data_IF_301051910640
#
_entry.id   IF_301051910640
#
_cell.length_a   1.000
_cell.length_b   1.000
_cell.length_c   1.000
_cell.angle_alpha   90.00
_cell.angle_beta   90.00
_cell.angle_gamma   90.00
#
_symmetry.space_group_name_H-M   'P 1'
#
loop_
_entity.id
_entity.type
_entity.pdbx_description
1 polymer ?
#
# COMPACT_ATOMS: atom_id res chain seq x y z
N UNK A 1 -21.38 -28.94 -9.07
CA UNK A 1 -21.36 -27.82 -9.23
C UNK A 1 -21.21 -27.07 -7.73
N UNK A 2 -19.54 -27.45 -7.69
CA UNK A 2 -18.74 -26.85 -6.12
C UNK A 2 -18.70 -25.34 -5.72
N UNK A 3 -19.41 -24.79 -5.00
CA UNK A 3 -18.82 -23.62 -4.49
C UNK A 3 -19.13 -22.56 -4.76
N UNK A 4 -20.28 -22.06 -5.48
CA UNK A 4 -20.37 -20.62 -5.43
C UNK A 4 -20.75 -19.72 -4.98
N UNK A 5 -20.21 -18.24 -4.67
CA UNK A 5 -21.23 -17.83 -3.74
C UNK A 5 -22.91 -17.41 -4.05
N UNK A 6 -23.61 -17.79 -3.27
CA UNK A 6 -24.94 -17.97 -3.16
C UNK A 6 -25.01 -16.43 -2.42
N UNK A 7 -24.59 -15.15 -1.76
CA UNK A 7 -25.17 -14.29 -1.87
C UNK A 7 -23.47 -13.16 -2.43
N UNK A 8 -23.40 -11.93 -2.51
CA UNK A 8 -22.36 -11.40 -2.99
C UNK A 8 -22.58 -10.09 -1.96
N UNK A 9 -22.17 -9.09 -1.00
CA UNK A 9 -22.55 -8.57 -0.46
C UNK A 9 -21.36 -7.01 -0.97
N UNK A 10 -22.10 -5.77 -0.69
CA UNK A 10 -20.95 -4.57 -1.07
C UNK A 10 -21.49 -3.21 -0.31
N UNK A 11 -21.15 -3.33 1.07
CA UNK A 11 -21.35 -1.93 1.37
C UNK A 11 -22.78 -1.96 2.30
N UNK A 12 -22.78 -3.55 2.22
CA UNK A 12 -24.19 -3.69 3.46
C UNK A 12 -25.32 -4.33 2.42
N UNK A 13 -25.24 -4.00 0.89
CA UNK A 13 -26.58 -4.78 0.50
C UNK A 13 -26.19 -5.73 -0.41
N UNK A 14 -26.96 -6.73 -1.03
CA UNK A 14 -27.06 -7.78 -1.69
C UNK A 14 -27.08 -7.22 -3.51
N UNK A 15 -25.88 -7.82 -3.91
CA UNK A 15 -25.41 -7.64 -5.49
C UNK A 15 -25.62 -8.10 -6.12
N UNK A 16 -25.36 -10.37 -5.60
CA UNK A 16 -25.44 -10.80 -6.16
C UNK A 16 -26.32 -11.88 -5.31
N UNK A 17 -27.29 -12.91 -5.91
CA UNK A 17 -28.26 -13.31 -5.47
C UNK A 17 -28.50 -14.91 -6.01
N UNK A 18 -28.26 -16.06 -5.74
CA UNK A 18 -28.53 -16.96 -6.48
C UNK A 18 -27.61 -16.99 -7.92
N UNK A 19 -26.83 -16.37 -8.68
CA UNK A 19 -26.63 -16.16 -9.13
C UNK A 19 -27.56 -15.15 -10.21
N UNK A 20 -28.13 -14.42 -9.55
CA UNK A 20 -28.98 -13.33 -9.80
C UNK A 20 -28.39 -12.43 -10.13
N UNK A 21 -27.59 -11.36 -10.80
CA UNK A 21 -27.20 -9.88 -10.83
C UNK A 21 -27.84 -8.90 -10.25
N UNK A 22 -28.37 -8.29 -8.98
CA UNK A 22 -28.97 -6.90 -8.52
C UNK A 22 -28.35 -5.65 -8.27
N UNK A 23 -27.03 -5.55 -8.65
CA UNK A 23 -25.86 -4.27 -8.98
C UNK A 23 -26.56 -3.40 -9.19
N UNK A 24 -26.09 -2.41 -8.50
CA UNK A 24 -26.83 -0.91 -8.78
C UNK A 24 -26.19 -0.12 -9.30
N UNK A 25 -25.48 0.86 -10.88
CA UNK A 25 -24.73 1.76 -11.20
C UNK A 25 -25.17 2.54 -10.91
N UNK A 26 -23.12 3.37 -10.20
CA UNK A 26 -22.83 4.15 -9.33
C UNK A 26 -23.39 4.16 -7.74
N UNK A 27 -23.13 2.62 -7.31
CA UNK A 27 -23.53 2.40 -5.71
C UNK A 27 -22.08 2.35 -5.42
N UNK A 28 -20.93 1.98 -6.34
CA UNK A 28 -20.00 1.95 -5.84
C UNK A 28 -19.30 3.29 -5.64
N UNK A 29 -18.41 3.33 -4.47
CA UNK A 29 -17.67 4.96 -4.26
C UNK A 29 -15.79 4.67 -4.05
N UNK A 30 -15.56 5.47 -4.36
CA UNK A 30 -13.89 5.80 -4.50
C UNK A 30 -13.65 5.85 -3.10
N UNK A 31 -12.68 4.77 -3.03
CA UNK A 31 -11.54 4.82 -1.48
C UNK A 31 -10.57 5.30 -2.01
N UNK A 32 -10.19 6.87 -1.23
CA UNK A 32 -9.15 7.60 -1.21
C UNK A 32 -8.31 6.54 -0.29
N UNK A 33 -7.00 6.40 -0.70
CA UNK A 33 -6.02 5.68 0.31
C UNK A 33 -5.00 6.35 0.62
N UNK A 34 -4.47 7.00 2.06
CA UNK A 34 -3.03 8.11 2.18
C UNK A 34 -2.49 7.39 1.92
N UNK A 35 -1.09 8.10 1.81
CA UNK A 35 0.33 7.34 1.14
C UNK A 35 0.49 6.81 2.29
N UNK A 36 1.98 6.24 2.76
CA UNK A 36 2.85 5.59 3.79
C UNK A 36 2.52 4.67 4.42
N UNK A 37 1.61 3.64 3.29
CA UNK A 37 1.19 2.69 4.29
C UNK A 37 2.54 1.89 5.19
N UNK A 38 1.91 0.88 6.20
CA UNK A 38 3.36 0.56 7.17
C UNK A 38 4.59 -0.34 6.80
N UNK A 39 4.56 -0.63 5.53
CA UNK A 39 5.69 -1.36 4.44
C UNK A 39 6.80 0.02 4.43
N UNK A 40 6.40 0.88 4.18
CA UNK A 40 6.69 2.35 3.44
C UNK A 40 7.56 2.50 4.99
N UNK A 41 7.08 2.76 6.22
CA UNK A 41 8.11 2.97 7.48
C UNK A 41 8.77 2.27 7.72
N UNK A 42 8.52 0.47 7.53
CA UNK A 42 9.20 -0.31 7.80
C UNK A 42 10.77 -0.17 6.90
N UNK A 43 10.36 0.50 5.80
CA UNK A 43 11.71 0.97 4.61
C UNK A 43 12.39 1.61 4.93
N UNK A 44 11.38 3.07 5.32
CA UNK A 44 12.21 3.89 6.12
C UNK A 44 13.37 3.44 7.23
N UNK A 45 12.97 3.03 7.97
CA UNK A 45 13.51 2.57 9.43
C UNK A 45 14.88 1.72 8.80
N UNK A 46 14.28 0.53 7.87
CA UNK A 46 15.54 -0.48 7.33
C UNK A 46 16.59 0.48 6.75
N UNK A 47 16.16 1.63 5.62
CA UNK A 47 17.15 2.67 5.39
C UNK A 47 17.80 3.66 6.02
N UNK A 48 17.48 3.54 7.19
CA UNK A 48 18.01 4.53 8.58
C UNK A 48 19.50 3.57 9.25
N UNK A 49 18.32 2.57 9.17
CA UNK A 49 19.61 1.50 9.82
C UNK A 49 21.00 1.30 8.89
N UNK A 50 20.87 1.06 7.48
CA UNK A 50 21.83 0.48 6.52
C UNK A 50 22.54 1.63 6.22
N UNK A 51 22.16 2.87 6.06
CA UNK A 51 22.62 4.04 5.67
C UNK A 51 24.54 3.73 5.98
N UNK A 52 24.88 4.06 4.75
CA UNK A 52 26.25 4.33 4.90
C UNK A 52 26.59 5.62 5.25
N UNK A 53 27.74 5.54 6.26
CA UNK A 53 28.21 6.21 7.19
C UNK A 53 29.79 6.67 6.58
N UNK A 54 29.81 8.16 6.80
CA UNK A 54 31.00 8.58 6.04
C UNK A 54 32.90 8.80 6.99
N UNK A 55 33.67 8.40 6.81
CA UNK A 55 34.54 8.27 7.48
C UNK A 55 35.26 9.24 7.91
N UNK A 56 35.22 9.39 9.43
CA UNK A 56 35.78 11.22 10.16
C UNK A 56 37.30 11.30 9.62
N UNK A 57 37.59 11.74 9.37
CA UNK A 57 39.34 12.28 8.73
C UNK A 57 39.54 13.96 9.30
N UNK A 58 40.86 14.37 9.77
CA UNK A 58 41.31 15.04 10.15
C UNK A 58 42.27 15.56 9.29
N UNK A 59 42.57 16.83 8.87
CA UNK A 59 43.76 16.81 8.30
C UNK A 59 43.63 16.71 6.58
N UNK A 60 42.40 16.83 5.91
CA UNK A 60 42.15 16.65 4.82
C UNK A 60 43.38 17.63 3.81
N UNK A 61 44.16 17.06 2.93
CA UNK A 61 45.14 17.60 2.31
C UNK A 61 44.61 19.19 1.40
N UNK A 62 45.43 20.14 1.42
CA UNK A 62 45.16 20.98 0.08
C UNK A 62 44.95 20.33 -0.91
N UNK A 63 44.30 20.87 -1.85
CA UNK A 63 44.12 20.08 -3.01
C UNK A 63 43.96 21.59 -4.29
N UNK A 64 45.01 20.86 -5.35
CA UNK A 64 45.04 21.48 -6.47
C UNK A 64 46.16 22.40 -6.61
N UNK A 65 46.55 23.12 -7.30
CA UNK A 65 47.35 24.36 -7.77
C UNK A 65 46.50 25.51 -8.15
#
# INVERSE_FOLDING_TARGET
>A
MTALPRFTLTRGKVAVEEGTVKAEPGHGKFIARPPNAPVNTAFSTWKELVAPRAVARSGIPASGV
#
